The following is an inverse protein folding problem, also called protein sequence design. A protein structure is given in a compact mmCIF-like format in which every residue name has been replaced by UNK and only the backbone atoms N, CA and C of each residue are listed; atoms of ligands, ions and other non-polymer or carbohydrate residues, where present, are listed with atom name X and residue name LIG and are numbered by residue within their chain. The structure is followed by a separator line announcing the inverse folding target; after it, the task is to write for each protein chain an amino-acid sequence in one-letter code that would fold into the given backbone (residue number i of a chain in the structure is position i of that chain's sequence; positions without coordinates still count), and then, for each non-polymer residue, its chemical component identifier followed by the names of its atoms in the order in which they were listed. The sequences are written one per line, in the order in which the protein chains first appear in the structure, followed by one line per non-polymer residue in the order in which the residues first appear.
data_IF_864388527161
#
_entry.id   IF_864388527161
#
_cell.length_a   1.000
_cell.length_b   1.000
_cell.length_c   1.000
_cell.angle_alpha   90.00
_cell.angle_beta   90.00
_cell.angle_gamma   90.00
#
_symmetry.space_group_name_H-M   'P 1'
#
loop_
_entity.id
_entity.type
_entity.pdbx_description
1 polymer ?
#
# COMPACT_ATOMS: atom_id res chain seq x y z
N UNK A 1 -22.77 5.63 -9.21
CA UNK A 1 -21.98 6.09 -7.96
C UNK A 1 -21.05 5.27 -7.76
N UNK A 2 -20.04 5.31 -8.58
CA UNK A 2 -18.51 3.83 -8.45
C UNK A 2 -17.73 5.25 -8.57
N UNK A 3 -17.37 6.26 -8.42
CA UNK A 3 -16.78 7.73 -9.18
C UNK A 3 -15.74 7.55 -8.32
N UNK A 4 -16.12 7.39 -6.95
CA UNK A 4 -15.49 7.61 -5.76
C UNK A 4 -13.97 7.30 -5.46
N UNK A 5 -14.57 5.82 -5.31
CA UNK A 5 -13.53 4.40 -5.37
C UNK A 5 -12.61 4.77 -6.36
N UNK A 6 -12.66 4.88 -7.37
CA UNK A 6 -11.88 4.70 -8.47
C UNK A 6 -10.91 6.33 -8.86
N UNK A 7 -11.41 7.56 -8.43
CA UNK A 7 -10.45 8.07 -7.63
C UNK A 7 -9.72 8.15 -6.64
N UNK A 8 -9.98 7.63 -5.79
CA UNK A 8 -9.21 7.70 -4.40
C UNK A 8 -7.89 6.78 -4.71
N UNK A 9 -8.31 5.02 -5.29
CA UNK A 9 -7.88 4.26 -5.97
C UNK A 9 -6.48 5.08 -7.14
N UNK A 10 -6.90 6.04 -7.90
CA UNK A 10 -6.20 6.44 -8.83
C UNK A 10 -4.97 7.29 -7.86
N UNK A 11 -5.83 8.25 -7.18
CA UNK A 11 -4.61 9.69 -6.19
C UNK A 11 -4.25 8.58 -5.72
N UNK A 12 -4.33 7.19 -4.89
CA UNK A 12 -3.51 6.60 -4.51
C UNK A 12 -2.73 5.40 -4.58
N UNK A 13 -2.70 5.49 -5.99
CA UNK A 13 -1.60 4.83 -6.87
C UNK A 13 -0.40 5.03 -7.02
N UNK A 14 1.05 4.58 -6.42
CA UNK A 14 2.04 4.98 -6.16
C UNK A 14 2.35 6.18 -7.93
N UNK A 15 2.27 5.61 -9.20
CA UNK A 15 2.54 6.82 -9.82
C UNK A 15 1.81 8.10 -10.01
N UNK A 16 0.78 7.60 -9.63
CA UNK A 16 0.01 9.41 -9.22
C UNK A 16 0.76 9.99 -8.35
N UNK A 17 0.90 9.32 -6.87
CA UNK A 17 1.98 9.88 -6.29
C UNK A 17 3.13 10.36 -6.09
N UNK A 18 3.77 9.28 -7.28
CA UNK A 18 5.04 10.03 -8.00
C UNK A 18 4.44 11.24 -8.79
N UNK A 19 4.13 11.17 -9.59
CA UNK A 19 3.39 12.45 -10.35
C UNK A 19 3.24 13.55 -9.89
N UNK A 20 2.53 13.68 -8.48
CA UNK A 20 2.25 14.91 -7.99
C UNK A 20 3.08 15.72 -6.96
N UNK A 21 4.16 14.62 -6.13
CA UNK A 21 5.39 14.82 -5.64
C UNK A 21 6.62 15.90 -7.14
N UNK A 22 6.57 14.73 -8.24
CA UNK A 22 7.33 15.71 -9.03
C UNK A 22 7.04 16.94 -9.45
N UNK A 23 5.53 17.54 -9.33
CA UNK A 23 4.64 18.51 -9.90
C UNK A 23 4.76 19.51 -9.12
N UNK A 24 4.78 18.92 -7.75
CA UNK A 24 5.28 20.16 -6.79
C UNK A 24 6.60 19.96 -6.88
N UNK A 25 7.61 19.77 -7.14
CA UNK A 25 9.25 20.45 -6.96
C UNK A 25 9.77 19.11 -6.51
N UNK A 26 9.45 18.66 -5.96
CA UNK A 26 10.21 17.31 -5.36
C UNK A 26 11.26 16.76 -5.74
N UNK A 27 12.61 16.71 -5.78
CA UNK A 27 13.35 16.06 -6.35
C UNK A 27 13.06 14.28 -6.84
N UNK A 28 13.44 13.57 -8.34
CA UNK A 28 12.66 12.49 -8.46
C UNK A 28 13.29 11.64 -7.65
N UNK A 29 14.14 11.54 -7.13
CA UNK A 29 15.23 10.79 -6.22
C UNK A 29 14.51 10.49 -5.04
N UNK A 30 13.95 11.86 -4.98
CA UNK A 30 13.14 11.56 -3.52
C UNK A 30 11.80 10.75 -3.60
N UNK A 31 11.14 11.28 -4.64
CA UNK A 31 9.45 11.04 -5.02
C UNK A 31 10.07 9.08 -5.33
N UNK A 32 10.75 8.96 -5.79
CA UNK A 32 11.19 7.52 -6.03
C UNK A 32 11.26 6.76 -4.66
N UNK A 33 12.20 6.90 -4.13
CA UNK A 33 12.34 6.34 -2.70
C UNK A 33 11.17 6.32 -2.14
N UNK A 34 10.62 7.53 -1.67
CA UNK A 34 9.08 7.48 -1.37
C UNK A 34 7.92 6.17 -2.00
N UNK A 35 7.99 6.21 -3.30
CA UNK A 35 7.29 5.15 -3.64
C UNK A 35 7.25 4.03 -3.27
N UNK A 36 8.88 3.56 -3.31
CA UNK A 36 9.51 2.42 -2.72
C UNK A 36 9.29 1.73 -1.24
N UNK A 37 9.61 2.59 -0.91
CA UNK A 37 8.95 3.10 0.27
C UNK A 37 7.35 2.63 1.05
N UNK A 38 6.54 3.52 0.16
CA UNK A 38 4.97 2.81 0.21
C UNK A 38 4.56 1.57 -0.22
N UNK A 39 5.41 0.60 -1.51
CA UNK A 39 5.21 -0.68 -1.72
C UNK A 39 5.54 -1.03 -1.22
N UNK A 40 7.09 -0.97 -0.45
CA UNK A 40 7.18 -2.14 0.62
C UNK A 40 6.77 -1.98 2.10
N UNK A 41 5.98 -1.07 2.07
CA UNK A 41 5.17 -0.70 3.61
C UNK A 41 3.48 -1.29 3.48
N UNK A 42 2.83 -1.20 2.38
CA UNK A 42 1.75 -1.70 1.80
C UNK A 42 1.81 -3.62 1.35
N UNK A 43 2.99 -4.00 0.92
CA UNK A 43 3.22 -5.45 1.04
C UNK A 43 3.64 -5.84 2.20
N UNK A 44 4.56 -5.48 2.67
CA UNK A 44 4.96 -6.06 4.16
C UNK A 44 3.67 -6.00 5.15
N UNK A 45 3.26 -4.89 5.25
CA UNK A 45 1.84 -4.77 6.03
C UNK A 45 0.59 -5.42 5.72
N UNK A 46 0.58 -6.02 4.49
CA UNK A 46 -0.78 -7.18 4.33
C UNK A 46 0.21 -8.76 4.36
N UNK A 47 1.36 -8.77 4.55
CA UNK A 47 2.17 -9.59 4.02
C UNK A 47 1.97 -10.27 6.07
N UNK A 48 2.24 -9.48 7.16
CA UNK A 48 1.81 -9.44 8.36
C UNK A 48 0.72 -9.85 8.65
N UNK A 49 -0.09 -9.05 8.07
CA UNK A 49 -1.35 -9.17 8.49
C UNK A 49 -2.08 -10.37 8.04
N UNK A 50 -1.84 -10.59 6.43
CA UNK A 50 -1.84 -12.51 6.46
C UNK A 50 -1.23 -13.34 7.17
N UNK A 51 0.07 -13.43 7.95
CA UNK A 51 0.48 -14.33 8.64
C UNK A 51 -0.14 -13.97 9.94
N UNK A 52 -0.44 -13.09 10.65
CA UNK A 52 -0.99 -13.13 11.67
C UNK A 52 -2.49 -13.60 11.55
N UNK A 53 -3.60 -13.55 10.64
CA UNK A 53 -4.72 -13.66 9.98
C UNK A 53 -4.44 -15.38 10.20
N UNK A 54 -3.35 -15.69 9.49
CA UNK A 54 -3.07 -17.53 9.42
C UNK A 54 -2.81 -17.71 10.34
N UNK A 55 -2.44 -17.42 11.79
CA UNK A 55 -1.92 -17.76 13.16
C UNK A 55 -3.21 -17.66 13.85
N UNK A 56 -3.96 -16.51 13.68
CA UNK A 56 -5.49 -16.42 14.72
C UNK A 56 -6.06 -17.57 14.61
N UNK A 57 -6.16 -17.33 12.81
CA UNK A 57 -7.28 -19.26 12.29
C UNK A 57 -6.70 -20.11 12.85
N UNK A 58 -4.98 -20.91 13.11
CA UNK A 58 -4.95 -21.66 13.50
C UNK A 58 -4.71 -22.09 14.91
N UNK A 59 -4.99 -20.76 15.73
CA UNK A 59 -5.15 -20.89 17.43
C UNK A 59 -6.67 -21.32 17.84
N UNK A 60 -7.61 -20.49 16.69
CA UNK A 60 -8.94 -20.44 16.66
C UNK A 60 -8.98 -22.27 16.17
N UNK A 61 -8.59 -22.72 15.82
CA UNK A 61 -9.19 -24.12 15.27
C UNK A 61 -8.26 -24.82 15.24
N UNK A 62 -7.37 -24.76 16.80
CA UNK A 62 -6.44 -25.77 17.33
C UNK A 62 -6.79 -27.35 16.88
N UNK A 63 -8.00 -28.03 17.05
CA UNK A 63 -7.53 -29.34 16.99
C UNK A 63 -9.49 -29.31 16.04
N UNK A 64 -9.52 -29.86 14.62
CA UNK A 64 -9.86 -31.01 14.19
C UNK A 64 -8.51 -32.38 13.79
#
# INVERSE_FOLDING_TARGET
MTDKMLAIQHRLNPLHVYCRMVEKGINKKLSISICKYYELFVYSTIAYLTTLTMQICKLLNPTR
#
